data_IF_868486182838
#
_entry.id   IF_868486182838
#
_cell.length_a   1.000
_cell.length_b   1.000
_cell.length_c   1.000
_cell.angle_alpha   90.00
_cell.angle_beta   90.00
_cell.angle_gamma   90.00
#
_symmetry.space_group_name_H-M   'P 1'
#
loop_
_entity.id
_entity.type
_entity.pdbx_description
1 polymer ?
#
# COMPACT_ATOMS: atom_id res chain seq x y z
N UNK A 1 -13.12 18.68 -21.92
CA UNK A 1 -13.46 16.78 -22.09
C UNK A 1 -12.68 16.29 -20.45
N UNK A 2 -13.39 15.79 -19.63
CA UNK A 2 -13.32 14.92 -18.34
C UNK A 2 -12.19 13.78 -19.06
N UNK A 3 -11.23 13.72 -18.63
CA UNK A 3 -10.08 13.06 -18.94
C UNK A 3 -10.54 11.41 -18.08
N UNK A 4 -10.99 10.55 -18.60
CA UNK A 4 -11.63 9.63 -18.60
C UNK A 4 -10.47 8.05 -18.71
N UNK A 5 -9.65 8.42 -17.32
CA UNK A 5 -9.08 7.11 -16.98
C UNK A 5 -8.63 7.25 -15.62
N UNK A 6 -7.52 6.06 -15.04
CA UNK A 6 -7.00 6.24 -13.60
C UNK A 6 -5.79 8.04 -13.52
N UNK A 7 -5.43 8.32 -14.35
CA UNK A 7 -4.52 9.61 -13.98
C UNK A 7 -5.90 10.76 -14.06
N UNK A 8 -7.08 10.36 -14.50
CA UNK A 8 -8.10 11.39 -14.35
C UNK A 8 -9.16 12.12 -13.09
N UNK A 9 -9.32 10.65 -12.25
CA UNK A 9 -9.38 9.64 -11.41
C UNK A 9 -8.21 10.28 -10.06
N UNK A 10 -7.08 9.83 -10.08
CA UNK A 10 -5.78 9.96 -9.00
C UNK A 10 -6.37 11.90 -9.40
N UNK A 11 -6.61 12.39 -10.15
CA UNK A 11 -5.92 14.02 -10.26
C UNK A 11 -7.02 14.76 -9.01
N UNK A 12 -7.63 13.85 -7.88
CA UNK A 12 -8.16 14.86 -7.39
C UNK A 12 -7.77 14.02 -5.56
N UNK A 13 -6.87 13.31 -5.77
CA UNK A 13 -5.73 12.35 -4.45
C UNK A 13 -5.40 13.62 -3.99
N UNK A 14 -5.07 12.98 -2.73
CA UNK A 14 -4.54 14.25 -1.76
C UNK A 14 -3.33 14.69 -1.91
N UNK A 15 -2.45 13.95 -2.90
CA UNK A 15 -1.14 13.69 -3.41
C UNK A 15 -1.02 15.25 -4.25
N UNK A 16 -2.06 15.10 -5.13
CA UNK A 16 -1.96 15.88 -6.03
C UNK A 16 -3.06 17.27 -6.21
N UNK A 17 -3.77 17.74 -5.06
CA UNK A 17 -4.54 18.39 -4.75
C UNK A 17 -4.02 19.62 -4.41
N UNK A 18 -4.53 21.11 -4.47
CA UNK A 18 -3.93 22.28 -4.22
C UNK A 18 -4.96 22.92 -2.98
N UNK A 19 -4.56 24.20 -2.78
CA UNK A 19 -5.46 24.80 -1.51
C UNK A 19 -6.44 24.21 -0.88
N UNK A 20 -7.77 24.78 -0.91
CA UNK A 20 -8.85 24.78 -0.63
C UNK A 20 -9.28 22.78 -0.59
N UNK A 21 -8.72 22.52 -1.79
CA UNK A 21 -9.08 21.24 -2.16
C UNK A 21 -8.47 19.88 -1.36
N UNK A 22 -7.34 20.67 -1.23
CA UNK A 22 -6.23 19.97 -0.22
C UNK A 22 -6.39 20.11 0.80
N UNK A 23 -6.89 21.00 1.46
CA UNK A 23 -7.26 21.11 3.26
C UNK A 23 -8.47 20.45 3.56
N UNK A 24 -9.28 20.53 2.50
CA UNK A 24 -10.61 19.78 2.43
C UNK A 24 -10.38 17.76 2.60
N UNK A 25 -9.39 17.55 1.78
CA UNK A 25 -8.94 16.17 1.72
C UNK A 25 -8.07 15.62 2.66
N UNK A 26 -7.37 16.57 3.47
CA UNK A 26 -6.02 16.36 4.42
C UNK A 26 -7.18 16.49 5.82
N UNK A 27 -8.02 17.41 5.71
CA UNK A 27 -9.29 17.15 7.08
C UNK A 27 -9.94 15.88 7.09
N UNK A 28 -10.25 15.51 5.78
CA UNK A 28 -11.10 14.56 5.92
C UNK A 28 -10.16 12.79 6.04
N UNK A 29 -9.10 12.71 5.91
CA UNK A 29 -8.12 11.85 5.99
C UNK A 29 -7.58 11.44 7.27
N UNK A 30 -7.31 12.60 7.88
CA UNK A 30 -6.04 12.68 8.94
C UNK A 30 -6.86 12.09 10.20
N UNK A 31 -7.74 12.19 10.67
CA UNK A 31 -8.60 11.48 11.67
C UNK A 31 -8.19 9.76 11.38
N UNK A 32 -7.89 9.04 10.40
CA UNK A 32 -7.17 7.72 10.07
C UNK A 32 -6.59 7.35 10.35
N UNK A 33 -5.02 8.49 10.69
CA UNK A 33 -3.83 7.87 11.46
C UNK A 33 -3.42 8.43 13.03
N UNK A 34 -4.38 8.55 13.62
CA UNK A 34 -4.52 9.28 15.01
C UNK A 34 -4.20 8.01 16.00
N UNK A 35 -3.02 8.38 16.52
CA UNK A 35 -2.07 7.07 17.82
C UNK A 35 -3.62 5.91 17.95
N UNK A 36 -4.58 6.55 18.37
CA UNK A 36 -5.79 5.59 18.50
C UNK A 36 -6.15 4.56 17.51
N UNK A 37 -6.10 4.88 16.30
CA UNK A 37 -6.46 4.49 15.24
C UNK A 37 -5.08 3.10 14.86
N UNK A 38 -3.84 3.95 15.07
CA UNK A 38 -2.93 3.54 14.62
C UNK A 38 -2.97 2.14 15.58
N UNK A 39 -3.19 2.02 16.76
CA UNK A 39 -3.16 1.30 17.95
C UNK A 39 -4.34 -0.23 17.27
N UNK A 40 -5.58 0.27 17.15
CA UNK A 40 -6.44 -0.63 16.64
C UNK A 40 -6.06 -1.38 15.32
N UNK A 41 -4.99 -0.89 14.34
CA UNK A 41 -4.58 -1.35 13.29
C UNK A 41 -3.42 -2.74 13.83
N UNK A 42 -2.73 -2.73 14.76
CA UNK A 42 -1.48 -2.92 15.40
C UNK A 42 -1.41 -4.62 15.05
N UNK A 43 -2.85 -4.98 16.17
CA UNK A 43 -2.77 -6.50 15.46
C UNK A 43 -2.85 -7.19 14.06
N UNK A 44 -4.03 -6.14 13.79
CA UNK A 44 -3.64 -6.63 11.80
C UNK A 44 -2.31 -6.52 11.31
N UNK A 45 -1.29 -5.82 11.62
CA UNK A 45 0.21 -5.36 11.03
C UNK A 45 0.70 -6.63 11.57
N UNK A 46 0.55 -6.81 12.87
CA UNK A 46 1.26 -8.07 13.61
C UNK A 46 1.12 -9.46 12.95
N UNK A 47 0.21 -9.80 13.03
CA UNK A 47 -0.80 -11.21 12.38
C UNK A 47 -0.27 -11.03 10.81
N UNK A 48 0.37 -9.78 9.62
CA UNK A 48 1.02 -10.05 8.76
C UNK A 48 2.20 -9.86 8.80
N UNK A 49 3.22 -10.00 9.76
CA UNK A 49 4.42 -9.62 10.45
C UNK A 49 4.74 -10.99 10.66
N UNK A 50 3.76 -12.29 11.09
CA UNK A 50 3.92 -13.24 11.21
C UNK A 50 4.30 -13.98 10.44
N UNK A 51 3.27 -14.03 9.15
CA UNK A 51 3.23 -14.72 7.89
C UNK A 51 4.63 -14.15 7.04
N UNK A 52 5.22 -12.79 7.22
CA UNK A 52 5.97 -12.87 6.33
C UNK A 52 7.53 -13.40 7.26
N UNK A 53 7.46 -13.22 8.29
CA UNK A 53 8.54 -14.63 8.97
C UNK A 53 8.96 -15.77 8.65
N UNK A 54 7.18 -16.44 8.65
CA UNK A 54 7.28 -17.75 8.44
C UNK A 54 7.41 -17.82 6.90
N UNK A 55 7.34 -17.15 5.79
CA UNK A 55 7.66 -16.96 4.42
C UNK A 55 9.71 -16.81 4.42
N UNK A 56 10.08 -15.62 4.73
CA UNK A 56 11.37 -15.82 5.11
C UNK A 56 12.52 -17.18 5.64
N UNK A 57 11.63 -17.82 6.98
CA UNK A 57 12.33 -19.28 7.01
C UNK A 57 12.14 -20.35 6.11
N UNK A 58 11.03 -20.48 5.49
CA UNK A 58 11.03 -21.14 4.16
C UNK A 58 11.78 -20.48 3.37
N UNK A 59 11.96 -19.79 2.81
CA UNK A 59 12.99 -19.45 1.70
C UNK A 59 14.66 -19.53 2.17
N UNK A 60 14.97 -19.51 3.50
CA UNK A 60 15.98 -19.68 4.19
C UNK A 60 16.32 -21.08 3.98
N UNK A 61 15.33 -21.87 4.74
CA UNK A 61 15.42 -23.92 3.98
C UNK A 61 15.72 -24.39 2.88
N UNK A 62 15.02 -23.20 1.84
CA UNK A 62 15.27 -23.70 0.54
C UNK A 62 16.61 -23.33 0.13
N UNK A 63 17.71 -22.60 0.63
CA UNK A 63 18.84 -21.70 0.38
C UNK A 63 19.20 -21.14 -0.60
N UNK A 64 17.46 -20.44 -0.93
CA UNK A 64 17.32 -19.72 -1.89
C UNK A 64 17.45 -18.00 -1.57
N UNK A 65 18.16 -16.99 -2.18
CA UNK A 65 18.18 -15.92 -2.46
C UNK A 65 16.79 -15.15 -2.28
N UNK A 66 16.73 -14.03 -1.40
CA UNK A 66 15.07 -13.54 -1.37
C UNK A 66 15.41 -12.36 -2.35
N UNK A 67 14.34 -11.69 -3.03
CA UNK A 67 14.10 -10.46 -3.05
C UNK A 67 13.51 -9.41 -2.29
N UNK A 68 14.35 -9.00 -1.38
CA UNK A 68 13.56 -8.02 -0.46
C UNK A 68 12.19 -6.80 -1.12
N UNK A 69 12.55 -6.44 -2.30
CA UNK A 69 11.56 -5.78 -2.87
C UNK A 69 9.99 -6.69 -2.83
N UNK A 70 10.20 -7.77 -3.01
CA UNK A 70 8.92 -8.37 -3.58
C UNK A 70 8.64 -9.11 -2.35
N UNK A 71 9.46 -9.76 -1.34
CA UNK A 71 8.04 -9.90 -0.25
C UNK A 71 8.30 -9.05 0.62
N UNK A 72 8.05 -7.73 0.68
CA UNK A 72 8.14 -6.72 1.59
C UNK A 72 7.08 -5.78 0.93
N UNK A 73 7.04 -5.70 -0.63
CA UNK A 73 5.90 -5.24 -1.27
C UNK A 73 4.91 -6.11 -1.25
N UNK A 74 4.95 -7.41 -0.79
CA UNK A 74 3.79 -8.15 -0.62
C UNK A 74 3.41 -8.03 0.72
N UNK A 75 4.23 -8.18 1.64
CA UNK A 75 3.71 -7.57 3.23
C UNK A 75 3.31 -6.15 3.24
N UNK A 76 3.60 -5.31 2.68
CA UNK A 76 3.22 -3.91 2.73
C UNK A 76 1.58 -3.81 2.07
N UNK A 77 1.30 -4.60 1.09
CA UNK A 77 0.54 -5.16 0.14
C UNK A 77 -0.88 -5.38 1.28
N UNK A 78 -0.54 -6.54 1.77
CA UNK A 78 -1.34 -7.11 2.77
C UNK A 78 -2.10 -6.48 4.07
N UNK A 79 -0.64 -5.34 4.66
CA UNK A 79 -0.67 -4.67 5.78
C UNK A 79 -1.71 -3.24 4.95
N UNK A 80 -1.47 -3.17 3.85
CA UNK A 80 -2.41 -1.93 3.29
C UNK A 80 -4.05 -2.14 3.54
N UNK A 81 -4.24 -3.06 2.96
CA UNK A 81 -5.41 -4.16 2.56
C UNK A 81 -6.27 -4.37 3.42
N UNK A 82 -5.55 -4.90 4.66
CA UNK A 82 -5.94 -5.47 5.87
C UNK A 82 -6.57 -4.17 6.73
N UNK A 83 -5.57 -3.64 6.40
CA UNK A 83 -5.83 -2.33 7.38
C UNK A 83 -7.03 -1.20 7.07
N UNK A 84 -7.00 -0.90 5.46
CA UNK A 84 -7.48 0.28 4.89
C UNK A 84 -8.73 -0.17 4.46
N UNK A 85 -9.05 -1.33 4.12
CA UNK A 85 -10.72 -1.98 3.27
C UNK A 85 -10.73 -3.41 3.90
N UNK A 86 -10.07 -3.72 5.34
CA UNK A 86 -10.59 -5.06 5.64
C UNK A 86 -10.34 -6.08 5.11
N UNK A 87 -9.42 -6.27 4.04
CA UNK A 87 -9.34 -7.69 3.27
C UNK A 87 -8.44 -8.04 3.17
N UNK A 88 -8.57 -9.75 3.33
CA UNK A 88 -7.27 -10.19 3.47
C UNK A 88 -7.31 -11.25 2.10
N UNK A 89 -6.45 -10.21 1.46
CA UNK A 89 -5.74 -10.71 0.04
C UNK A 89 -4.70 -11.95 0.09
N UNK A 90 -3.69 -12.71 0.93
CA UNK A 90 -2.64 -12.89 1.43
C UNK A 90 -1.97 -13.13 0.26
N UNK A 91 -1.50 -11.94 -0.18
CA UNK A 91 -0.33 -11.56 -1.15
C UNK A 91 1.01 -12.18 -1.16
N UNK A 92 1.52 -12.52 0.44
CA UNK A 92 2.78 -13.02 0.61
C UNK A 92 2.79 -14.42 -0.02
N UNK A 93 1.32 -15.45 0.41
CA UNK A 93 1.86 -16.35 -0.36
C UNK A 93 1.01 -16.38 -1.96
N UNK A 94 0.06 -15.50 -2.53
CA UNK A 94 -0.15 -15.75 -3.74
C UNK A 94 0.06 -14.02 -4.37
N UNK A 95 1.34 -13.91 -4.72
CA UNK A 95 1.48 -12.92 -5.71
C UNK A 95 1.03 -12.79 -6.81
N UNK A 96 0.60 -13.80 -7.54
CA UNK A 96 -0.68 -13.67 -8.85
C UNK A 96 -1.69 -13.35 -8.42
N UNK A 97 -2.27 -12.93 -7.29
CA UNK A 97 -3.42 -11.93 -6.99
C UNK A 97 -4.20 -10.95 -7.99
N UNK A 98 -5.24 -10.58 -8.45
CA UNK A 98 -5.74 -10.30 -9.47
C UNK A 98 -5.55 -8.59 -9.17
N UNK A 99 -5.70 -8.30 -7.88
CA UNK A 99 -5.76 -7.44 -7.02
C UNK A 99 -4.22 -6.70 -6.90
N UNK A 100 -3.46 -7.29 -6.26
CA UNK A 100 -2.01 -7.52 -6.25
C UNK A 100 -1.39 -6.84 -8.21
N UNK A 101 -1.95 -7.64 -9.00
CA UNK A 101 -1.13 -7.42 -9.97
C UNK A 101 -2.16 -5.86 -10.83
N UNK A 102 -3.10 -5.66 -10.53
CA UNK A 102 -3.71 -4.45 -10.60
C UNK A 102 -2.91 -3.26 -9.78
N UNK A 103 -2.96 -3.22 -8.67
CA UNK A 103 -2.11 -2.17 -7.96
C UNK A 103 -0.89 -1.87 -8.21
N UNK A 104 -0.05 -2.97 -8.58
CA UNK A 104 1.53 -3.29 -9.12
C UNK A 104 1.31 -2.61 -10.53
N UNK A 105 0.70 -2.18 -11.43
CA UNK A 105 0.59 -2.05 -12.53
C UNK A 105 0.16 -0.54 -12.29
N UNK A 106 -1.00 -0.03 -11.58
CA UNK A 106 -1.11 1.39 -10.97
C UNK A 106 0.07 2.19 -10.41
N UNK A 107 0.95 1.55 -9.49
CA UNK A 107 2.18 2.00 -8.33
C UNK A 107 3.46 2.50 -9.92
N UNK A 108 3.36 0.96 -10.58
CA UNK A 108 4.74 1.30 -11.74
C UNK A 108 3.89 2.67 -12.68
N UNK A 109 2.79 2.92 -13.24
CA UNK A 109 2.16 3.87 -14.30
C UNK A 109 1.97 5.76 -13.57
N UNK A 110 2.10 5.27 -12.33
CA UNK A 110 2.35 6.77 -11.84
C UNK A 110 3.90 6.60 -11.08
N UNK A 111 4.65 7.80 -11.48
CA UNK A 111 5.88 7.60 -10.78
C UNK A 111 5.78 8.35 -9.55
N UNK A 112 5.31 7.06 -8.65
CA UNK A 112 5.35 7.73 -7.22
C UNK A 112 6.67 8.64 -6.71
N UNK A 113 7.97 8.24 -7.03
CA UNK A 113 8.89 7.92 -6.62
C UNK A 113 9.72 9.05 -7.68
N UNK A 114 8.84 9.95 -8.09
CA UNK A 114 9.23 11.27 -9.02
C UNK A 114 10.14 12.00 -7.44
N UNK A 115 11.44 13.05 -7.80
CA UNK A 115 11.83 13.59 -6.67
C UNK A 115 11.01 14.58 -6.02
N UNK A 116 9.93 14.98 -6.83
CA UNK A 116 9.38 15.99 -6.59
C UNK A 116 8.00 15.73 -5.95
N UNK A 117 7.65 14.59 -5.74
CA UNK A 117 6.37 13.75 -4.30
C UNK A 117 6.99 13.77 -3.15
N UNK A 118 8.60 13.68 -2.89
CA UNK A 118 9.25 13.96 -1.63
C UNK A 118 9.72 14.92 -1.26
N UNK A 119 9.84 16.59 -2.01
CA UNK A 119 10.05 17.13 -1.61
C UNK A 119 8.59 18.18 -1.25
N UNK A 120 8.98 17.84 -0.08
CA UNK A 120 7.78 19.33 0.92
C UNK A 120 8.98 18.83 2.38
#
# INVERSE_FOLDING_TARGET
>A
MKAFGPAGLIKKSINLSEDEEWKRLRTLLSPTFTSGKLKEMFPIIGQYGDTLVKNLRREEERGKPVTIKDILGAYSMDVITGTSFGVNIDSLNNPEDPFVQKVKKILTSVNFLDPFLLSV
#
